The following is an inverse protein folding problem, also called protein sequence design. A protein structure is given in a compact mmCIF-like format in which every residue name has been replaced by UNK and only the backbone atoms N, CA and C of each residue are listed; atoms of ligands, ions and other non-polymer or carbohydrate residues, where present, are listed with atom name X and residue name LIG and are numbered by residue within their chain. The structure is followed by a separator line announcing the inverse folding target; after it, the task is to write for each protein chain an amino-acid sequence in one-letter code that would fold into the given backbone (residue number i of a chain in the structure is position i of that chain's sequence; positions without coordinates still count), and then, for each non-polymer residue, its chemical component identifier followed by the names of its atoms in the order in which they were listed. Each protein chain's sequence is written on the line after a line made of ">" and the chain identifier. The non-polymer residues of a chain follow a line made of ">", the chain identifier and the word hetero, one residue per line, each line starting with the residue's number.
data_IF_074992380021
#
_entry.id   IF_074992380021
#
_cell.length_a   1.000
_cell.length_b   1.000
_cell.length_c   1.000
_cell.angle_alpha   90.00
_cell.angle_beta   90.00
_cell.angle_gamma   90.00
#
_symmetry.space_group_name_H-M   'P 1'
#
loop_
_entity.id
_entity.type
_entity.pdbx_description
1 polymer ?
#
# COMPACT_ATOMS: atom_id res chain seq x y z
N UNK A 1 30.24 26.97 -17.80
CA UNK A 1 30.25 26.38 -15.85
C UNK A 1 30.07 26.96 -14.90
N UNK A 2 29.44 27.99 -14.87
CA UNK A 2 28.66 29.00 -14.16
C UNK A 2 27.38 28.46 -13.59
N UNK A 3 26.67 27.65 -14.76
CA UNK A 3 25.28 27.05 -14.16
C UNK A 3 25.40 26.08 -13.75
N UNK A 4 26.25 25.11 -13.78
CA UNK A 4 26.54 24.21 -13.24
C UNK A 4 26.76 23.86 -11.54
N UNK A 5 27.50 24.98 -11.19
CA UNK A 5 27.41 25.63 -9.49
C UNK A 5 26.35 26.28 -8.75
N UNK A 6 25.68 27.09 -9.98
CA UNK A 6 24.66 27.38 -9.38
C UNK A 6 23.26 26.66 -9.24
N UNK A 7 23.49 25.36 -10.26
CA UNK A 7 21.90 24.41 -9.87
C UNK A 7 22.25 23.63 -8.15
N UNK A 8 23.91 23.42 -8.33
CA UNK A 8 24.30 22.72 -6.85
C UNK A 8 23.72 23.29 -5.40
N UNK A 9 23.93 24.65 -5.23
CA UNK A 9 23.75 25.65 -4.39
C UNK A 9 22.47 26.02 -4.18
N UNK A 10 21.52 26.13 -5.15
CA UNK A 10 20.26 26.32 -4.66
C UNK A 10 19.54 24.65 -4.26
N UNK A 11 20.61 23.53 -4.39
CA UNK A 11 19.91 22.43 -4.23
C UNK A 11 20.45 21.80 -2.77
N UNK A 12 21.61 22.35 -2.78
CA UNK A 12 22.06 22.31 -0.93
C UNK A 12 21.96 22.89 0.19
N UNK A 13 21.19 24.54 -0.28
CA UNK A 13 21.27 25.06 0.76
C UNK A 13 19.91 24.86 1.58
N UNK A 14 19.00 23.62 1.37
CA UNK A 14 17.71 23.81 2.22
C UNK A 14 17.45 22.37 2.84
N UNK A 15 19.06 21.65 2.63
CA UNK A 15 18.39 20.28 3.20
C UNK A 15 19.37 19.88 4.37
N UNK A 16 18.73 20.10 5.24
CA UNK A 16 18.53 19.47 6.71
C UNK A 16 18.81 18.10 5.82
N UNK A 17 19.86 16.87 6.06
CA UNK A 17 20.01 15.70 6.18
C UNK A 17 18.56 15.23 6.30
N UNK A 18 17.30 14.38 5.82
CA UNK A 18 16.40 14.14 6.38
C UNK A 18 16.83 12.64 6.86
N UNK A 19 16.78 12.34 8.28
CA UNK A 19 17.30 10.96 7.90
C UNK A 19 15.76 10.03 8.02
N UNK A 20 14.99 9.48 7.02
CA UNK A 20 13.71 9.03 7.10
C UNK A 20 14.44 7.39 7.85
N UNK A 21 15.66 6.62 7.57
CA UNK A 21 15.74 5.22 7.81
C UNK A 21 16.80 5.41 9.15
N UNK A 22 16.43 5.34 10.18
CA UNK A 22 17.25 5.83 11.61
C UNK A 22 17.77 4.12 12.24
N UNK A 23 17.35 3.40 12.14
CA UNK A 23 17.33 1.80 12.63
C UNK A 23 16.95 0.77 11.64
N UNK A 24 18.06 0.07 11.18
CA UNK A 24 17.34 -1.62 10.44
C UNK A 24 18.08 -2.43 11.65
N UNK A 25 17.38 -3.49 11.88
CA UNK A 25 17.37 -4.65 12.82
C UNK A 25 17.32 -6.27 11.98
N UNK A 26 17.70 -6.92 12.15
CA UNK A 26 17.81 -8.06 10.97
C UNK A 26 17.86 -9.30 12.47
N UNK A 27 17.39 -10.45 12.26
CA UNK A 27 17.34 -11.72 12.93
C UNK A 27 16.92 -12.97 12.36
N UNK A 28 18.13 -14.17 12.29
CA UNK A 28 18.01 -15.31 11.77
C UNK A 28 17.30 -15.30 10.03
N UNK A 29 17.69 -13.91 9.19
CA UNK A 29 17.93 -13.96 8.17
C UNK A 29 19.38 -14.50 7.14
N UNK A 30 19.04 -15.75 6.32
CA UNK A 30 20.04 -16.15 5.61
C UNK A 30 21.36 -16.40 6.06
N UNK A 31 22.70 -15.82 6.19
CA UNK A 31 23.85 -15.59 6.92
C UNK A 31 23.96 -14.70 8.22
N UNK A 32 23.11 -13.95 8.57
CA UNK A 32 22.93 -13.15 9.44
C UNK A 32 21.90 -13.80 10.92
N UNK A 33 22.56 -13.82 12.13
CA UNK A 33 22.25 -14.45 13.13
C UNK A 33 21.80 -13.51 13.68
N UNK A 34 22.10 -11.91 13.47
CA UNK A 34 21.56 -10.61 14.36
C UNK A 34 22.56 -9.24 14.07
N UNK A 35 21.85 -8.56 13.46
CA UNK A 35 22.21 -7.36 13.06
C UNK A 35 21.78 -5.94 13.26
N UNK A 36 22.23 -4.83 13.98
CA UNK A 36 21.93 -3.33 14.35
C UNK A 36 22.25 -2.36 13.82
N UNK A 37 21.61 -2.01 12.39
CA UNK A 37 22.52 -0.86 12.01
C UNK A 37 22.00 0.69 12.04
N UNK A 38 22.54 1.27 13.19
CA UNK A 38 22.27 2.45 13.40
C UNK A 38 22.29 3.35 11.98
N UNK A 39 21.24 4.29 12.00
CA UNK A 39 21.61 5.18 10.46
C UNK A 39 21.69 6.71 10.87
N UNK A 40 22.77 7.05 10.35
CA UNK A 40 23.24 8.88 10.50
C UNK A 40 22.51 9.28 9.65
N UNK A 41 22.20 10.95 9.55
CA UNK A 41 21.73 11.71 8.87
C UNK A 41 23.19 11.92 7.45
N UNK A 42 22.58 11.97 6.38
CA UNK A 42 23.55 12.33 4.87
C UNK A 42 23.86 10.40 4.68
N UNK A 43 25.48 10.68 4.04
CA UNK A 43 25.01 9.31 3.31
C UNK A 43 26.05 8.29 4.31
N UNK A 44 25.86 6.99 3.71
CA UNK A 44 26.13 6.20 4.86
C UNK A 44 26.35 4.99 3.88
N UNK A 45 27.86 4.16 3.77
CA UNK A 45 28.01 3.16 3.71
C UNK A 45 28.31 2.05 4.17
N UNK A 46 27.52 1.20 3.72
CA UNK A 46 28.29 -0.44 4.06
C UNK A 46 28.78 -1.28 2.92
N UNK A 47 30.41 -1.58 3.69
CA UNK A 47 31.17 -2.22 2.69
C UNK A 47 31.07 -3.55 3.53
N UNK A 48 32.04 -4.45 2.38
CA UNK A 48 31.78 -5.99 2.75
C UNK A 48 32.99 -6.52 1.80
N UNK A 49 33.36 -7.80 2.12
CA UNK A 49 34.02 -8.63 1.43
C UNK A 49 34.23 -9.26 -0.02
N UNK A 50 32.82 -9.43 0.35
CA UNK A 50 32.13 -10.50 -1.00
C UNK A 50 30.66 -9.80 -1.32
N UNK A 51 29.83 -9.50 -2.68
CA UNK A 51 28.80 -9.19 -3.01
C UNK A 51 27.13 -9.56 -2.06
N UNK A 52 27.80 -10.72 -1.46
CA UNK A 52 26.82 -11.62 -0.94
C UNK A 52 26.19 -10.26 0.54
N UNK A 53 26.84 -10.06 1.27
CA UNK A 53 26.29 -9.28 2.69
C UNK A 53 25.99 -8.00 1.96
N UNK A 54 25.86 -7.70 0.81
CA UNK A 54 25.24 -6.44 0.62
C UNK A 54 23.73 -6.61 0.18
N UNK A 55 23.87 -8.04 -0.73
CA UNK A 55 22.61 -8.39 -1.48
C UNK A 55 21.62 -9.07 -0.09
N UNK A 56 22.26 -9.51 0.58
CA UNK A 56 21.47 -9.65 1.67
C UNK A 56 20.93 -8.37 2.46
N UNK A 57 21.53 -7.63 3.20
CA UNK A 57 20.88 -6.11 3.68
C UNK A 57 20.06 -6.07 2.33
N UNK A 58 19.48 -5.75 1.15
CA UNK A 58 19.11 -5.59 0.23
C UNK A 58 17.72 -5.96 0.32
N UNK A 59 18.11 -7.61 0.37
CA UNK A 59 17.00 -8.52 0.35
C UNK A 59 16.15 -8.43 1.77
N UNK A 60 16.83 -8.09 2.76
CA UNK A 60 16.10 -7.93 4.00
C UNK A 60 15.23 -6.74 4.22
N UNK A 61 15.79 -5.80 3.40
CA UNK A 61 14.93 -4.04 3.28
C UNK A 61 13.78 -4.44 1.62
N UNK A 62 14.03 -5.15 1.02
CA UNK A 62 12.91 -5.71 0.04
C UNK A 62 11.63 -6.28 0.80
N UNK A 63 11.72 -7.35 1.81
CA UNK A 63 11.36 -7.99 2.37
C UNK A 63 10.24 -7.06 3.42
N UNK A 64 10.52 -5.88 4.00
CA UNK A 64 9.74 -5.09 4.56
C UNK A 64 9.32 -4.31 3.46
N UNK A 65 9.55 -3.95 2.46
CA UNK A 65 8.71 -3.46 1.13
C UNK A 65 7.67 -4.26 0.29
N UNK A 66 7.60 -5.58 1.26
CA UNK A 66 6.30 -6.26 0.68
C UNK A 66 6.76 -7.17 -0.17
N UNK A 67 8.20 -7.69 -0.35
CA UNK A 67 8.55 -8.93 -1.50
C UNK A 67 7.73 -10.19 -1.00
N UNK A 68 7.91 -11.24 -2.07
CA UNK A 68 7.55 -11.84 -1.32
C UNK A 68 8.50 -12.68 -0.86
N UNK A 69 8.33 -13.32 0.53
CA UNK A 69 9.35 -14.41 1.02
C UNK A 69 9.40 -15.52 1.23
N UNK A 70 10.95 -15.93 0.93
CA UNK A 70 10.97 -17.88 0.60
C UNK A 70 11.48 -18.37 1.70
N UNK A 71 10.71 -19.47 2.42
CA UNK A 71 11.16 -19.66 3.96
C UNK A 71 12.97 -20.26 3.70
N UNK A 72 13.51 -20.45 2.62
CA UNK A 72 15.18 -20.39 2.36
C UNK A 72 15.77 -18.87 2.96
N UNK A 73 14.97 -17.92 3.03
CA UNK A 73 15.50 -16.88 3.55
C UNK A 73 15.53 -16.92 5.40
N UNK A 74 15.00 -17.83 5.99
CA UNK A 74 15.54 -17.86 7.53
C UNK A 74 16.83 -19.03 7.55
N UNK A 75 17.35 -18.23 8.30
CA UNK A 75 18.74 -18.50 8.76
C UNK A 75 18.29 -20.67 9.64
N UNK A 76 19.20 -21.54 8.53
CA UNK A 76 19.82 -22.59 8.89
C UNK A 76 19.59 -23.09 10.03
N UNK A 77 18.68 -23.97 10.62
CA UNK A 77 18.48 -24.33 12.05
C UNK A 77 17.61 -22.92 12.96
N UNK A 78 17.06 -22.56 12.27
CA UNK A 78 15.94 -21.39 12.88
C UNK A 78 15.19 -21.44 12.56
N UNK A 79 13.89 -21.23 13.72
CA UNK A 79 12.66 -21.02 13.12
C UNK A 79 11.85 -20.20 13.01
N UNK A 80 12.56 -18.76 13.10
CA UNK A 80 11.84 -17.58 12.90
C UNK A 80 12.41 -16.71 12.45
N UNK A 81 12.60 -15.94 10.94
CA UNK A 81 13.52 -14.63 10.99
C UNK A 81 12.68 -13.49 11.30
N UNK A 82 13.26 -12.49 12.20
CA UNK A 82 12.67 -10.78 12.13
C UNK A 82 13.18 -10.08 11.34
N UNK A 83 12.43 -8.94 10.70
CA UNK A 83 13.22 -7.91 10.40
C UNK A 83 12.90 -7.13 10.47
N UNK A 84 13.39 -5.36 11.06
CA UNK A 84 12.68 -4.56 11.56
C UNK A 84 13.30 -3.06 10.82
N UNK A 85 12.53 -2.35 10.69
CA UNK A 85 13.11 -0.80 10.41
C UNK A 85 12.20 0.12 11.33
N UNK A 86 13.29 1.21 11.85
CA UNK A 86 12.61 2.21 12.31
C UNK A 86 12.78 3.77 11.08
N UNK A 87 11.72 4.55 10.84
CA UNK A 87 11.95 5.63 10.25
C UNK A 87 11.14 6.51 10.97
N UNK A 88 11.83 7.76 10.63
CA UNK A 88 11.48 9.40 10.90
C UNK A 88 10.48 9.71 9.54
N UNK A 89 8.96 10.05 10.17
CA UNK A 89 8.16 10.34 9.05
C UNK A 89 7.69 11.79 9.26
N UNK A 90 8.07 12.49 10.28
CA UNK A 90 7.34 13.50 10.72
C UNK A 90 7.54 14.91 10.10
N UNK A 91 8.26 14.48 8.67
CA UNK A 91 8.29 15.72 7.58
C UNK A 91 8.04 15.51 6.66
N UNK A 92 7.18 14.40 6.75
CA UNK A 92 6.25 13.60 5.37
C UNK A 92 5.14 13.69 5.79
N UNK A 93 4.13 14.05 4.45
CA UNK A 93 2.82 13.94 4.72
C UNK A 93 1.99 12.80 4.67
N UNK A 94 1.82 11.77 5.89
CA UNK A 94 1.85 10.68 5.63
C UNK A 94 0.43 10.34 6.89
N UNK A 95 -0.33 11.05 7.56
CA UNK A 95 -0.86 11.07 8.24
C UNK A 95 -2.49 10.47 7.87
N UNK A 96 -2.68 11.01 6.15
CA UNK A 96 -3.81 10.40 5.63
C UNK A 96 -3.37 8.66 5.85
N UNK A 97 -2.68 8.21 5.24
CA UNK A 97 -2.37 6.95 4.98
C UNK A 97 -2.36 6.42 6.39
N UNK A 98 -2.15 7.02 7.52
CA UNK A 98 -2.28 5.91 8.78
C UNK A 98 -3.52 5.77 9.58
N UNK A 99 -4.11 6.97 9.06
CA UNK A 99 -5.69 7.24 9.40
C UNK A 99 -6.71 6.45 8.50
N UNK A 100 -6.38 6.40 7.16
CA UNK A 100 -7.61 5.60 6.01
C UNK A 100 -7.43 4.00 6.39
N UNK A 101 -5.98 3.93 7.16
CA UNK A 101 -5.75 2.32 7.73
C UNK A 101 -5.97 1.45 8.71
N UNK A 102 -6.26 2.52 9.75
CA UNK A 102 -6.95 2.16 11.04
C UNK A 102 -5.09 1.96 11.79
N UNK A 103 -4.61 2.28 11.40
CA UNK A 103 -2.88 2.52 12.03
C UNK A 103 -2.65 3.11 13.08
N UNK A 104 -2.20 2.89 14.00
CA UNK A 104 -1.32 3.93 15.74
C UNK A 104 -0.37 4.74 14.43
N UNK A 105 -0.91 5.84 14.79
CA UNK A 105 0.24 7.27 14.33
C UNK A 105 1.49 7.03 14.89
N UNK A 106 2.66 7.01 14.84
CA UNK A 106 3.67 7.53 15.09
C UNK A 106 5.01 7.83 14.24
N UNK A 107 4.67 9.27 13.80
CA UNK A 107 5.59 9.78 12.66
C UNK A 107 6.68 10.04 12.86
N UNK A 108 7.26 9.99 14.60
CA UNK A 108 8.53 10.39 14.87
C UNK A 108 9.74 8.99 14.88
N UNK A 109 8.85 7.98 14.62
CA UNK A 109 9.43 6.81 15.23
C UNK A 109 8.50 5.08 14.34
N UNK A 110 8.27 5.78 13.39
CA UNK A 110 7.18 4.57 12.58
C UNK A 110 8.34 3.77 12.17
N UNK A 111 7.57 2.50 13.39
CA UNK A 111 8.39 0.91 12.77
C UNK A 111 7.56 0.08 11.90
N UNK A 112 8.35 -0.67 10.93
CA UNK A 112 7.86 -1.56 10.35
C UNK A 112 8.75 -2.71 10.47
N UNK A 113 7.35 -4.22 10.64
CA UNK A 113 8.16 -4.87 10.58
C UNK A 113 7.85 -6.39 10.33
N UNK A 114 9.00 -7.36 9.81
CA UNK A 114 8.46 -8.31 8.91
C UNK A 114 9.00 -9.78 9.92
N UNK A 115 7.85 -10.47 9.55
CA UNK A 115 8.38 -11.83 10.54
C UNK A 115 7.53 -13.09 10.01
N UNK A 116 9.25 -13.67 9.57
CA UNK A 116 8.86 -15.36 8.47
C UNK A 116 9.02 -16.73 9.60
N UNK A 117 8.23 -17.64 9.57
CA UNK A 117 8.88 -19.00 10.43
C UNK A 117 8.82 -19.89 9.35
N UNK A 118 9.81 -21.01 9.71
CA UNK A 118 9.95 -21.96 9.07
C UNK A 118 8.78 -23.07 8.28
N UNK A 119 7.71 -22.80 9.46
CA UNK A 119 6.36 -23.37 8.32
C UNK A 119 5.72 -22.29 7.33
N UNK A 120 6.12 -21.78 7.06
CA UNK A 120 5.88 -20.71 5.96
C UNK A 120 5.21 -19.51 6.14
N UNK A 121 4.59 -19.55 7.59
CA UNK A 121 4.17 -18.13 7.79
C UNK A 121 4.38 -16.93 7.57
N UNK A 122 3.86 -15.84 7.28
CA UNK A 122 4.64 -14.09 7.17
C UNK A 122 3.16 -13.40 7.52
N UNK A 123 4.36 -12.46 8.38
CA UNK A 123 3.12 -11.24 9.37
C UNK A 123 3.73 -10.03 9.09
N UNK A 124 3.45 -9.36 8.55
CA UNK A 124 3.81 -7.89 8.37
C UNK A 124 3.08 -6.72 9.60
N UNK A 125 3.80 -5.71 9.88
CA UNK A 125 3.23 -4.90 11.28
C UNK A 125 4.04 -3.80 10.99
N UNK A 126 3.02 -2.21 11.36
CA UNK A 126 3.51 -1.24 11.20
C UNK A 126 2.86 -0.65 12.47
N UNK A 127 4.02 0.03 13.36
CA UNK A 127 3.42 0.51 14.57
C UNK A 127 2.44 -0.77 15.59
N UNK A 128 3.44 -2.19 15.40
CA UNK A 128 2.55 -3.31 15.93
C UNK A 128 1.36 -3.54 15.23
N UNK A 129 0.80 -3.08 14.63
CA UNK A 129 -0.58 -3.71 14.06
C UNK A 129 -0.23 -4.01 12.87
N UNK A 130 -0.91 -5.32 12.49
CA UNK A 130 -0.85 -6.62 12.00
C UNK A 130 -2.06 -5.57 10.91
N UNK A 131 -0.47 -6.07 9.39
CA UNK A 131 -1.23 -5.19 8.14
C UNK A 131 -1.04 -5.99 6.99
N UNK A 132 -2.07 -6.61 5.87
CA UNK A 132 -1.35 -7.04 4.47
C UNK A 132 0.05 -6.61 4.12
N UNK A 133 0.26 -7.62 3.05
CA UNK A 133 1.31 -7.45 2.28
C UNK A 133 1.28 -6.24 1.36
N UNK A 134 -0.48 -5.95 1.03
CA UNK A 134 -0.61 -5.39 -0.13
C UNK A 134 -0.28 -3.61 0.64
N UNK A 135 -0.84 -3.16 2.22
CA UNK A 135 -0.72 -2.44 2.79
C UNK A 135 0.87 -1.61 3.49
N UNK A 136 1.57 -3.07 3.58
CA UNK A 136 3.39 -2.69 3.90
C UNK A 136 3.95 -2.23 2.67
N UNK A 137 3.55 -2.79 1.54
CA UNK A 137 4.03 -2.59 -0.02
C UNK A 137 3.81 -0.99 -0.17
N UNK A 138 2.34 -0.06 0.28
CA UNK A 138 1.86 0.69 0.17
C UNK A 138 2.52 2.06 0.44
N UNK A 139 2.98 1.33 2.17
CA UNK A 139 4.09 2.68 2.81
C UNK A 139 5.21 2.17 2.03
N UNK A 140 5.89 1.02 2.32
CA UNK A 140 7.33 0.69 2.04
C UNK A 140 7.71 1.76 0.33
N UNK A 141 6.90 1.36 -1.11
CA UNK A 141 7.14 2.35 -2.36
C UNK A 141 7.85 3.71 -1.82
N UNK A 142 6.62 4.29 -1.04
CA UNK A 142 7.04 5.64 -0.82
C UNK A 142 7.67 5.90 0.31
N UNK A 143 8.64 5.20 1.10
CA UNK A 143 9.91 5.28 2.03
C UNK A 143 10.92 5.17 1.31
N UNK A 144 11.24 3.96 0.76
CA UNK A 144 12.61 3.51 0.42
C UNK A 144 12.73 3.42 -1.73
N UNK A 145 13.57 3.95 -2.04
CA UNK A 145 13.79 3.61 -3.27
C UNK A 145 14.55 2.85 -3.58
N UNK A 146 14.86 1.72 -3.63
CA UNK A 146 16.36 0.80 -3.75
C UNK A 146 16.73 0.51 -5.78
N UNK A 147 17.54 1.49 -5.99
CA UNK A 147 18.53 1.10 -6.85
C UNK A 147 19.42 0.04 -7.60
N UNK A 148 19.35 -1.40 -7.63
CA UNK A 148 19.97 -2.15 -8.41
C UNK A 148 20.35 -2.07 -9.62
N UNK A 149 21.48 -3.15 -10.19
CA UNK A 149 22.18 -2.91 -11.60
C UNK A 149 20.93 -3.23 -12.20
N UNK A 150 19.51 -3.98 -12.11
CA UNK A 150 18.65 -4.53 -12.50
C UNK A 150 17.37 -3.73 -13.04
N UNK A 151 17.64 -2.93 -11.70
CA UNK A 151 15.81 -2.43 -11.78
C UNK A 151 15.29 -0.47 -11.86
N UNK A 152 15.52 0.14 -13.03
CA UNK A 152 15.40 1.33 -13.25
C UNK A 152 14.06 1.22 -13.40
N UNK A 153 12.72 0.46 -12.91
CA UNK A 153 11.71 0.23 -12.80
C UNK A 153 11.14 1.66 -12.48
N UNK A 154 11.12 2.46 -11.71
CA UNK A 154 10.46 3.65 -10.96
C UNK A 154 10.46 4.71 -12.80
N UNK A 155 11.76 5.09 -13.57
CA UNK A 155 11.39 5.82 -14.27
C UNK A 155 10.71 5.51 -15.44
N UNK A 156 10.70 4.41 -15.37
CA UNK A 156 9.78 3.28 -16.51
C UNK A 156 8.26 3.44 -16.15
N UNK A 157 8.13 4.36 -15.28
CA UNK A 157 5.96 4.26 -14.59
C UNK A 157 6.18 5.61 -14.98
N UNK A 158 4.99 5.44 -16.45
CA UNK A 158 4.04 7.19 -16.46
C UNK A 158 3.96 8.00 -15.46
N UNK A 159 3.53 7.62 -14.59
CA UNK A 159 3.08 7.97 -12.86
C UNK A 159 3.96 9.09 -12.15
N UNK A 160 5.38 8.21 -12.47
CA UNK A 160 6.34 8.67 -11.55
C UNK A 160 7.03 10.10 -12.92
N UNK A 161 6.78 9.71 -14.18
CA UNK A 161 7.74 10.74 -15.46
C UNK A 161 6.80 12.01 -15.11
N UNK A 162 5.60 11.61 -14.95
CA UNK A 162 4.36 12.90 -14.92
C UNK A 162 4.91 13.50 -13.48
N UNK A 163 4.70 12.79 -12.38
CA UNK A 163 5.31 13.38 -10.96
C UNK A 163 6.34 14.16 -11.08
N UNK A 164 7.52 14.02 -11.82
CA UNK A 164 8.63 14.86 -11.77
C UNK A 164 8.79 15.93 -12.73
N UNK A 165 7.76 15.85 -13.43
CA UNK A 165 7.21 16.96 -14.58
C UNK A 165 6.51 17.99 -13.15
N UNK A 166 5.49 17.71 -12.63
CA UNK A 166 4.56 18.51 -11.68
C UNK A 166 5.59 19.19 -10.91
N UNK A 167 6.81 18.63 -10.58
CA UNK A 167 7.64 19.00 -9.32
C UNK A 167 8.38 20.25 -10.11
N UNK A 168 8.68 20.17 -11.84
CA UNK A 168 9.83 20.61 -12.16
C UNK A 168 8.87 22.34 -12.41
N UNK A 169 7.54 21.89 -12.89
CA UNK A 169 6.50 22.70 -12.71
C UNK A 169 6.02 23.69 -11.94
N UNK A 170 6.48 23.57 -10.51
CA UNK A 170 6.11 23.86 -9.51
C UNK A 170 4.59 24.21 -9.59
N UNK A 171 3.49 23.03 -10.16
CA UNK A 171 2.32 23.28 -10.32
C UNK A 171 1.39 22.64 -9.17
N UNK A 172 1.46 22.55 -8.32
CA UNK A 172 0.92 21.83 -6.90
C UNK A 172 -0.23 22.21 -6.75
N UNK A 173 -0.73 23.80 -6.86
CA UNK A 173 -2.12 24.06 -6.64
C UNK A 173 -2.58 23.81 -7.98
N UNK A 174 -2.54 23.72 -9.22
CA UNK A 174 -3.42 23.32 -10.12
C UNK A 174 -3.65 22.19 -9.75
N UNK A 175 -2.98 21.21 -9.86
CA UNK A 175 -2.63 19.65 -9.31
C UNK A 175 -3.55 19.17 -8.27
N UNK A 176 -3.63 20.05 -7.37
CA UNK A 176 -4.38 19.83 -5.97
C UNK A 176 -6.02 20.50 -6.34
N UNK A 177 -5.95 21.27 -7.80
CA UNK A 177 -7.68 21.43 -8.06
C UNK A 177 -8.22 20.72 -8.76
N UNK A 178 -7.42 19.66 -9.35
CA UNK A 178 -7.42 18.99 -10.96
C UNK A 178 -7.86 17.46 -9.66
N UNK A 179 -7.29 17.24 -8.84
CA UNK A 179 -7.57 16.23 -8.23
C UNK A 179 -8.64 16.02 -7.11
N UNK A 180 -9.02 17.14 -6.88
CA UNK A 180 -10.41 17.50 -5.99
C UNK A 180 -11.47 17.57 -7.06
N UNK A 181 -11.70 17.91 -8.25
CA UNK A 181 -12.39 17.92 -9.46
C UNK A 181 -12.70 16.64 -10.20
N UNK A 182 -11.56 15.43 -10.03
CA UNK A 182 -11.72 14.36 -10.42
C UNK A 182 -11.93 13.29 -9.60
N UNK A 183 -12.04 13.75 -8.19
CA UNK A 183 -12.37 12.82 -7.07
C UNK A 183 -14.20 13.24 -6.99
N UNK A 184 -14.55 14.56 -7.45
CA UNK A 184 -16.11 14.32 -7.45
C UNK A 184 -16.30 14.06 -8.53
N UNK A 185 -15.88 13.97 -9.84
CA UNK A 185 -16.38 13.20 -11.13
C UNK A 185 -16.17 11.55 -11.08
N UNK A 186 -15.13 11.06 -10.21
CA UNK A 186 -15.27 9.69 -9.61
C UNK A 186 -16.36 9.46 -8.86
N UNK A 187 -17.22 10.21 -7.85
CA UNK A 187 -17.69 9.90 -7.20
C UNK A 187 -19.04 9.92 -7.46
N UNK A 188 -19.38 11.27 -8.53
CA UNK A 188 -20.62 10.80 -9.17
C UNK A 188 -21.13 9.58 -10.23
N UNK A 189 -19.63 9.53 -10.64
CA UNK A 189 -19.77 8.49 -11.82
C UNK A 189 -20.45 6.92 -11.22
N UNK A 190 -19.51 7.23 -9.90
CA UNK A 190 -19.84 6.11 -8.74
C UNK A 190 -21.27 5.85 -8.44
N UNK A 191 -21.62 6.61 -7.90
CA UNK A 191 -23.42 7.02 -8.13
C UNK A 191 -24.36 7.02 -9.03
N UNK A 192 -23.92 7.22 -9.96
CA UNK A 192 -24.36 7.08 -11.27
C UNK A 192 -24.64 5.47 -11.55
N UNK A 193 -23.76 4.89 -11.95
CA UNK A 193 -23.41 3.43 -11.76
C UNK A 193 -24.51 2.44 -10.98
N UNK A 194 -23.99 3.11 -9.72
CA UNK A 194 -25.21 2.41 -8.45
C UNK A 194 -26.58 2.41 -8.96
N UNK A 195 -26.81 3.91 -9.14
CA UNK A 195 -28.02 4.03 -9.33
C UNK A 195 -28.82 3.56 -10.65
N UNK A 196 -27.74 3.41 -11.83
CA UNK A 196 -27.77 2.48 -13.23
C UNK A 196 -28.53 0.62 -12.75
N UNK A 197 -27.75 0.34 -11.66
CA UNK A 197 -27.71 -1.12 -11.15
C UNK A 197 -29.15 -1.09 -10.76
N UNK A 198 -29.55 -0.52 -9.95
CA UNK A 198 -30.84 0.03 -8.83
C UNK A 198 -31.80 -0.29 -9.02
N UNK A 199 -31.86 0.26 -10.69
CA UNK A 199 -32.89 0.99 -11.11
C UNK A 199 -33.25 -0.78 -12.53
N UNK A 200 -32.57 -1.15 -13.05
CA UNK A 200 -32.30 -2.80 -13.52
C UNK A 200 -32.83 -3.42 -12.69
N UNK A 201 -32.16 -3.89 -11.29
CA UNK A 201 -33.06 -4.13 -10.52
C UNK A 201 -34.29 -3.95 -10.25
N UNK A 202 -34.77 -3.19 -9.73
CA UNK A 202 -36.14 -2.51 -9.46
C UNK A 202 -36.90 -3.43 -11.13
N UNK A 203 -36.71 -3.05 -11.84
CA UNK A 203 -37.55 -3.18 -13.52
C UNK A 203 -37.49 -4.56 -13.48
N UNK A 204 -36.51 -5.86 -13.27
CA UNK A 204 -36.69 -7.05 -13.06
C UNK A 204 -37.51 -7.80 -12.24
N UNK A 205 -37.37 -6.64 -10.78
CA UNK A 205 -38.22 -7.24 -10.03
C UNK A 205 -40.17 -6.39 -9.99
N UNK A 206 -40.09 -5.15 -11.07
CA UNK A 206 -41.36 -5.07 -11.64
C UNK A 206 -42.14 -5.91 -12.40
N UNK A 207 -41.32 -6.84 -13.35
CA UNK A 207 -42.03 -7.42 -14.68
C UNK A 207 -42.16 -9.10 -13.58
N UNK A 208 -41.65 -9.62 -12.81
CA UNK A 208 -41.71 -10.33 -11.63
C UNK A 208 -43.13 -10.70 -11.12
N UNK A 209 -43.11 -8.92 -10.29
CA UNK A 209 -44.54 -8.60 -9.53
C UNK A 209 -45.61 -8.61 -10.67
N UNK A 210 -45.53 -8.51 -11.84
CA UNK A 210 -46.55 -8.07 -12.99
C UNK A 210 -46.62 -9.56 -13.12
N UNK A 211 -45.95 -10.06 -13.60
CA UNK A 211 -46.25 -11.82 -13.44
C UNK A 211 -47.10 -12.65 -12.80
N UNK A 212 -46.79 -12.36 -11.85
CA UNK A 212 -47.24 -13.04 -10.41
C UNK A 212 -48.90 -12.57 -10.33
N UNK A 213 -48.91 -11.37 -10.48
CA UNK A 213 -50.12 -10.65 -10.37
C UNK A 213 -51.63 -10.78 -11.32
N UNK A 214 -50.67 -11.17 -12.44
CA UNK A 214 -51.75 -11.54 -13.72
C UNK A 214 -52.16 -12.80 -13.52
N UNK A 215 -50.84 -14.10 -13.20
CA UNK A 215 -51.33 -15.71 -12.97
C UNK A 215 -52.37 -15.66 -12.23
N UNK A 216 -52.52 -14.14 -9.81
CA UNK A 216 -53.35 -14.65 -9.51
C UNK A 216 -54.60 -14.01 -9.87
N UNK A 217 -54.55 -12.81 -10.55
CA UNK A 217 -55.91 -12.65 -11.52
C UNK A 217 -56.82 -13.49 -12.60
N UNK A 218 -56.23 -14.02 -13.12
CA UNK A 218 -56.45 -14.91 -13.98
C UNK A 218 -57.00 -16.59 -13.02
N UNK A 219 -56.78 -16.82 -12.40
CA UNK A 219 -57.05 -17.72 -11.29
C UNK A 219 -58.61 -17.36 -10.76
N UNK A 220 -59.01 -16.06 -10.72
CA UNK A 220 -60.11 -15.96 -10.32
C UNK A 220 -60.45 -16.29 -9.01
N UNK A 221 -59.84 -16.17 -8.34
CA UNK A 221 -60.16 -16.71 -7.02
C UNK A 221 -61.57 -16.59 -5.97
N UNK A 222 -61.81 -17.26 -5.52
CA UNK A 222 -62.65 -16.92 -4.67
C UNK A 222 -63.03 -17.02 -3.29
N UNK A 223 -63.65 -16.13 -2.12
CA UNK A 223 -63.47 -16.13 -0.74
C UNK A 223 -64.26 -17.41 -0.33
N UNK A 224 -63.58 -18.75 -0.04
CA UNK A 224 -64.20 -19.33 0.50
C UNK A 224 -64.03 -20.47 -0.10
N UNK A 225 -63.43 -20.76 -1.36
CA UNK A 225 -63.39 -21.92 -2.30
C UNK A 225 -62.55 -22.86 -2.01
N UNK A 226 -61.43 -22.45 -1.48
CA UNK A 226 -60.26 -23.23 -0.44
C UNK A 226 -61.17 -24.47 0.56
N UNK A 227 -62.25 -23.47 1.26
CA UNK A 227 -62.93 -24.41 2.29
C UNK A 227 -64.34 -25.35 1.67
N UNK A 228 -64.44 -25.14 0.29
CA UNK A 228 -65.57 -25.84 -0.29
C UNK A 228 -65.00 -27.12 -0.86
N UNK A 229 -63.70 -26.79 -1.14
CA UNK A 229 -62.79 -28.21 -2.24
C UNK A 229 -62.38 -29.45 -1.01
N UNK A 230 -62.25 -28.72 0.13
CA UNK A 230 -62.04 -29.52 1.36
C UNK A 230 -62.73 -30.55 1.80
N UNK A 231 -63.62 -29.81 2.00
CA UNK A 231 -65.07 -30.73 1.85
C UNK A 231 -65.58 -32.07 0.96
N UNK A 232 -64.89 -31.85 -0.11
CA UNK A 232 -65.53 -32.81 -1.61
C UNK A 232 -64.57 -33.73 -1.12
#
# INVERSE_FOLDING_TARGET
>A
SDLHQSYTEQFVGQNQAIIMLKQLYIKNFTLIDELNIQMHPGFSVITGETGAGKSIILGAIGLLLGNRADSKSIKAGRDRCVIEAHFDLSKYDMQQFFTDNDIDEDLSDTIIRRELTAAGKSRAFINDTPVSLTKMRELGEQLVDIHSQHQNLLLQKEDFQLNVVDIIAQDEKQRKNYEAAYNQYKQANQKLNALKAEIEKNRENEDFLRFQFKELDEAQLQNGEQAELEQE
#
